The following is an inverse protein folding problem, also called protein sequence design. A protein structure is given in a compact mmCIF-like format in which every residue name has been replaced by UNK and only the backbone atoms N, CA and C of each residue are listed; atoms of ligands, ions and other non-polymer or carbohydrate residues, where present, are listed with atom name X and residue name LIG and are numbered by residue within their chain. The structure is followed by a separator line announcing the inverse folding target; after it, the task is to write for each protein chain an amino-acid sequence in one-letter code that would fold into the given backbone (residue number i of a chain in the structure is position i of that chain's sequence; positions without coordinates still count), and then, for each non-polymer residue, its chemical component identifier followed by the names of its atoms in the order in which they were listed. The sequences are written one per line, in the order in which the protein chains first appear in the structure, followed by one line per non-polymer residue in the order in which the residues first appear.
data_IF_880715964831
#
_entry.id   IF_880715964831
#
_cell.length_a   1.000
_cell.length_b   1.000
_cell.length_c   1.000
_cell.angle_alpha   90.00
_cell.angle_beta   90.00
_cell.angle_gamma   90.00
#
_symmetry.space_group_name_H-M   'P 1'
#
loop_
_entity.id
_entity.type
_entity.pdbx_description
1 polymer ?
#
# COMPACT_ATOMS: atom_id res chain seq x y z
N UNK A 1 1.16 -26.97 46.88
CA UNK A 1 0.33 -27.52 45.91
C UNK A 1 -1.38 -26.48 46.02
N UNK A 2 -1.32 -25.77 44.79
CA UNK A 2 -1.25 -25.51 43.73
C UNK A 2 -1.98 -24.38 43.37
N UNK A 3 -1.25 -23.36 42.32
CA UNK A 3 -2.19 -22.08 41.62
C UNK A 3 -3.28 -22.57 41.36
N UNK A 4 -3.92 -21.41 41.65
CA UNK A 4 -5.68 -21.00 41.03
C UNK A 4 -5.52 -19.91 40.35
N UNK A 5 -5.21 -20.01 38.84
CA UNK A 5 -5.07 -19.07 37.91
C UNK A 5 -4.84 -19.95 36.81
N UNK A 6 -5.72 -20.56 35.82
CA UNK A 6 -5.50 -19.61 34.66
C UNK A 6 -7.54 -18.99 34.04
N UNK A 7 -7.29 -17.65 33.69
CA UNK A 7 -8.59 -17.14 33.30
C UNK A 7 -8.43 -17.72 31.61
N UNK A 8 -9.24 -18.61 31.53
CA UNK A 8 -9.47 -19.01 29.82
C UNK A 8 -10.34 -18.65 29.07
N UNK A 9 -10.37 -17.18 29.02
CA UNK A 9 -10.52 -16.11 28.44
C UNK A 9 -9.83 -15.58 26.86
N UNK A 10 -8.84 -16.40 26.74
CA UNK A 10 -8.10 -15.77 25.58
C UNK A 10 -8.01 -16.68 24.16
N UNK A 11 -8.77 -17.63 24.35
CA UNK A 11 -8.97 -18.81 23.15
C UNK A 11 -9.93 -19.33 22.54
N UNK A 12 -10.73 -18.40 22.04
CA UNK A 12 -11.80 -18.53 20.80
C UNK A 12 -12.46 -17.37 19.72
N UNK A 13 -11.56 -17.09 18.73
CA UNK A 13 -12.07 -16.79 17.63
C UNK A 13 -12.81 -15.59 17.05
N UNK A 14 -12.22 -15.17 16.70
CA UNK A 14 -12.74 -13.62 16.05
C UNK A 14 -11.54 -12.78 15.17
N UNK A 15 -10.63 -13.74 14.57
CA UNK A 15 -9.65 -12.88 13.44
C UNK A 15 -10.81 -12.55 12.17
N UNK A 16 -11.98 -12.81 12.11
CA UNK A 16 -12.98 -12.67 11.26
C UNK A 16 -13.22 -10.91 10.64
N UNK A 17 -12.77 -10.60 11.95
CA UNK A 17 -14.03 -8.94 12.27
C UNK A 17 -13.01 -8.11 11.30
N UNK A 18 -11.66 -8.27 10.72
CA UNK A 18 -11.13 -7.52 9.82
C UNK A 18 -11.72 -7.15 8.02
N UNK A 19 -11.77 -8.61 7.96
CA UNK A 19 -12.64 -8.99 6.79
C UNK A 19 -13.70 -8.67 6.69
N UNK A 20 -14.89 -8.48 8.04
CA UNK A 20 -16.11 -8.31 7.97
C UNK A 20 -16.45 -6.55 7.82
N UNK A 21 -15.03 -6.08 8.87
CA UNK A 21 -14.94 -4.68 8.67
C UNK A 21 -14.67 -4.15 7.19
N UNK A 22 -13.86 -4.59 6.53
CA UNK A 22 -13.67 -4.49 5.55
C UNK A 22 -14.71 -3.91 4.40
N UNK A 23 -15.33 -5.16 4.18
CA UNK A 23 -16.62 -5.16 3.75
C UNK A 23 -17.82 -4.69 3.99
N UNK A 24 -17.83 -4.31 5.24
CA UNK A 24 -18.97 -3.07 5.70
C UNK A 24 -18.62 -2.08 4.98
N UNK A 25 -17.35 -1.17 5.26
CA UNK A 25 -16.62 -0.02 4.74
C UNK A 25 -16.51 0.03 2.89
N UNK A 26 -16.04 -1.04 2.20
CA UNK A 26 -16.42 -1.13 1.10
C UNK A 26 -17.73 -1.21 0.64
N UNK A 27 -19.08 -1.69 0.82
CA UNK A 27 -20.43 -1.49 0.88
C UNK A 27 -20.81 0.05 1.24
N UNK A 28 -20.20 0.69 2.45
CA UNK A 28 -20.51 1.76 2.48
C UNK A 28 -20.21 2.55 1.42
N UNK A 29 -18.96 3.04 1.05
CA UNK A 29 -18.23 3.94 0.24
C UNK A 29 -19.25 3.62 -1.33
N UNK A 30 -19.38 1.79 -1.45
CA UNK A 30 -20.13 1.58 -2.97
C UNK A 30 -21.30 2.32 -2.90
N UNK A 31 -22.04 2.72 -1.62
CA UNK A 31 -23.77 2.94 -1.80
C UNK A 31 -23.24 5.11 -2.22
N UNK A 32 -22.35 5.25 -1.45
CA UNK A 32 -21.78 6.85 -1.99
C UNK A 32 -21.50 6.88 -3.24
N UNK A 33 -21.11 6.14 -4.05
CA UNK A 33 -20.53 6.01 -5.06
C UNK A 33 -21.63 5.71 -6.33
N UNK A 34 -22.84 5.14 -5.77
CA UNK A 34 -23.48 4.75 -6.47
C UNK A 34 -24.76 5.50 -6.18
N UNK A 35 -24.82 6.24 -5.18
CA UNK A 35 -26.16 7.70 -4.70
C UNK A 35 -25.16 8.71 -5.66
N UNK A 36 -23.87 8.82 -5.90
CA UNK A 36 -23.36 10.29 -7.07
C UNK A 36 -23.56 9.67 -8.32
N UNK A 37 -24.12 8.74 -8.98
CA UNK A 37 -24.22 8.14 -9.87
C UNK A 37 -25.61 7.93 -10.46
N UNK A 38 -26.63 7.88 -9.23
CA UNK A 38 -28.17 8.00 -9.12
C UNK A 38 -28.35 9.05 -9.95
N UNK A 39 -27.75 10.28 -9.06
CA UNK A 39 -28.13 11.73 -9.48
C UNK A 39 -28.14 12.25 -10.79
N UNK A 40 -27.05 11.28 -11.37
CA UNK A 40 -26.78 11.50 -13.02
C UNK A 40 -27.83 10.72 -13.52
N UNK A 41 -28.69 9.67 -13.17
CA UNK A 41 -29.38 9.53 -13.87
C UNK A 41 -29.24 7.85 -14.44
N UNK A 42 -27.95 7.51 -13.62
CA UNK A 42 -27.62 6.43 -14.16
C UNK A 42 -27.94 5.08 -13.14
N UNK A 43 -28.28 4.12 -13.37
CA UNK A 43 -28.47 3.25 -12.64
C UNK A 43 -27.41 2.67 -11.62
N UNK A 44 -28.21 3.09 -10.58
CA UNK A 44 -27.76 3.00 -8.94
C UNK A 44 -27.31 1.62 -8.75
N UNK A 45 -27.65 0.13 -8.82
CA UNK A 45 -27.41 -1.07 -8.53
C UNK A 45 -26.08 -1.44 -9.77
N UNK A 46 -25.83 -0.74 -10.89
CA UNK A 46 -24.90 -1.71 -11.64
C UNK A 46 -23.88 -0.64 -11.59
N UNK A 47 -23.68 0.48 -11.07
CA UNK A 47 -22.55 1.54 -10.45
C UNK A 47 -22.11 1.03 -9.15
N UNK A 48 -22.87 0.63 -8.45
CA UNK A 48 -22.78 -0.12 -6.88
C UNK A 48 -21.98 -1.66 -7.31
N UNK A 49 -22.65 -2.37 -8.17
CA UNK A 49 -22.01 -3.69 -8.30
C UNK A 49 -20.92 -3.19 -9.10
N UNK A 50 -20.48 -2.34 -9.87
CA UNK A 50 -18.99 -1.94 -10.50
C UNK A 50 -18.15 -1.68 -9.43
N UNK A 51 -18.59 -0.20 -8.19
CA UNK A 51 -17.64 -0.21 -6.94
C UNK A 51 -17.33 -1.40 -6.32
N UNK A 52 -18.36 -2.23 -6.56
CA UNK A 52 -18.29 -3.49 -4.96
C UNK A 52 -16.87 -4.59 -5.94
N UNK A 53 -17.09 -4.93 -7.44
CA UNK A 53 -16.75 -5.70 -8.43
C UNK A 53 -15.05 -4.94 -8.66
N UNK A 54 -15.26 -3.93 -8.60
CA UNK A 54 -13.52 -3.63 -8.83
C UNK A 54 -12.73 -3.96 -7.75
N UNK A 55 -12.97 -4.44 -6.29
CA UNK A 55 -12.11 -5.24 -5.68
C UNK A 55 -11.47 -6.30 -6.75
N UNK A 56 -12.14 -7.30 -6.39
CA UNK A 56 -11.53 -9.00 -7.61
C UNK A 56 -10.90 -7.89 -8.37
N UNK A 57 -11.03 -7.15 -9.46
CA UNK A 57 -10.40 -7.13 -10.36
C UNK A 57 -9.11 -5.93 -10.29
N UNK A 58 -9.26 -5.14 -9.16
CA UNK A 58 -8.23 -4.43 -8.52
C UNK A 58 -6.93 -5.34 -8.01
N UNK A 59 -7.64 -6.30 -7.23
CA UNK A 59 -6.69 -7.52 -6.79
C UNK A 59 -5.75 -8.15 -8.15
N UNK A 60 -6.60 -8.52 -9.39
CA UNK A 60 -5.76 -8.80 -10.44
C UNK A 60 -4.78 -7.73 -11.53
N UNK A 61 -5.09 -6.30 -11.18
CA UNK A 61 -4.54 -5.55 -11.89
C UNK A 61 -3.55 -5.24 -11.18
N UNK A 62 -3.53 -5.41 -9.62
CA UNK A 62 -2.11 -4.99 -9.01
C UNK A 62 -1.02 -6.01 -8.77
N UNK A 63 -1.55 -7.03 -9.40
CA UNK A 63 -1.00 -8.32 -9.83
C UNK A 63 0.11 -8.12 -10.75
N UNK A 64 -0.40 -7.73 -11.78
CA UNK A 64 -0.44 -7.96 -13.30
C UNK A 64 0.55 -7.13 -13.43
N UNK A 65 0.40 -5.11 -12.46
CA UNK A 65 1.12 -3.93 -13.03
C UNK A 65 2.76 -4.63 -12.42
N UNK A 66 3.93 -4.28 -13.40
CA UNK A 66 5.21 -4.70 -12.67
C UNK A 66 5.41 -3.64 -11.94
N UNK A 67 6.45 -3.54 -10.93
CA UNK A 67 6.39 -2.46 -9.82
C UNK A 67 7.70 -1.65 -11.13
N UNK A 68 6.81 -0.12 -11.07
CA UNK A 68 7.54 1.02 -11.63
C UNK A 68 8.65 1.31 -11.15
N UNK A 69 10.27 0.92 -11.77
CA UNK A 69 11.46 0.99 -11.46
C UNK A 69 11.97 2.39 -11.70
N UNK A 70 11.39 3.39 -12.28
CA UNK A 70 11.72 5.02 -12.42
C UNK A 70 10.94 5.58 -11.41
N UNK A 71 10.04 5.32 -10.66
CA UNK A 71 9.07 5.30 -9.63
C UNK A 71 9.99 5.36 -8.42
N UNK A 72 10.33 4.04 -8.24
CA UNK A 72 11.46 3.61 -7.05
C UNK A 72 12.79 4.15 -7.22
N UNK A 73 13.36 4.38 -8.19
CA UNK A 73 14.26 5.03 -8.04
C UNK A 73 14.18 6.68 -8.23
N UNK A 74 13.53 7.48 -8.52
CA UNK A 74 13.04 8.63 -8.16
C UNK A 74 12.60 8.48 -6.46
N UNK A 75 11.85 7.69 -5.73
CA UNK A 75 11.73 7.73 -4.55
C UNK A 75 13.30 7.15 -3.69
N UNK A 76 13.73 6.65 -3.97
CA UNK A 76 15.10 6.36 -3.75
C UNK A 76 16.20 7.77 -3.71
N UNK A 77 15.78 8.40 -4.43
CA UNK A 77 16.72 9.83 -4.65
C UNK A 77 16.07 10.82 -3.12
N UNK A 78 15.05 10.71 -3.22
CA UNK A 78 14.08 11.51 -2.52
C UNK A 78 14.22 11.26 -1.62
N UNK A 79 14.21 10.06 -1.05
CA UNK A 79 14.72 9.01 0.48
C UNK A 79 15.86 9.51 0.72
N UNK A 80 16.52 10.51 0.82
CA UNK A 80 18.11 11.20 1.05
C UNK A 80 18.94 10.24 0.20
N UNK A 81 19.08 9.91 -1.16
CA UNK A 81 19.48 9.39 -2.06
C UNK A 81 20.66 10.49 -3.22
N UNK A 82 21.79 10.37 -3.68
CA UNK A 82 21.99 11.24 -4.72
C UNK A 82 22.55 9.61 -6.10
N UNK A 83 22.83 10.10 -6.79
CA UNK A 83 23.59 9.49 -7.90
C UNK A 83 25.22 9.55 -8.36
N UNK A 84 25.86 8.51 -8.14
CA UNK A 84 27.31 8.57 -8.63
C UNK A 84 27.62 9.08 -9.72
N UNK A 85 28.18 10.63 -10.32
CA UNK A 85 28.88 10.59 -11.22
C UNK A 85 29.24 9.29 -12.89
N UNK A 86 30.31 8.76 -11.50
CA UNK A 86 31.42 8.06 -11.98
C UNK A 86 30.94 6.50 -12.43
N UNK A 87 29.87 6.16 -11.46
CA UNK A 87 29.50 4.52 -11.29
C UNK A 87 27.82 4.63 -11.51
N UNK A 88 26.70 5.87 -11.30
CA UNK A 88 25.29 5.56 -11.56
C UNK A 88 24.59 4.79 -10.52
N UNK A 89 25.43 4.63 -9.66
CA UNK A 89 24.96 4.37 -8.60
C UNK A 89 24.23 5.04 -7.62
N UNK A 90 22.71 4.52 -6.59
CA UNK A 90 22.45 5.74 -5.67
C UNK A 90 23.12 5.38 -4.61
N UNK A 91 23.63 6.31 -3.62
CA UNK A 91 24.42 6.54 -2.25
C UNK A 91 23.98 7.31 -1.86
N UNK A 92 23.63 7.13 -0.39
CA UNK A 92 23.17 8.36 0.50
C UNK A 92 23.53 9.86 -0.14
N UNK A 93 22.83 10.84 0.70
CA UNK A 93 23.19 12.11 0.06
C UNK A 93 24.46 12.60 1.10
N UNK A 94 24.02 12.15 2.39
CA UNK A 94 25.39 12.23 3.56
C UNK A 94 26.67 11.86 2.46
N UNK A 95 26.40 10.67 1.87
CA UNK A 95 27.49 10.51 1.82
C UNK A 95 29.36 10.80 1.35
N UNK A 96 30.11 11.30 2.59
CA UNK A 96 31.35 12.22 1.71
C UNK A 96 32.38 10.91 0.58
N UNK A 97 31.72 9.43 1.13
CA UNK A 97 32.51 8.77 -0.56
C UNK A 97 31.62 7.47 -1.04
N UNK A 98 31.59 7.40 -2.25
CA UNK A 98 31.03 6.54 -2.54
C UNK A 98 31.26 4.98 -2.12
N UNK A 99 30.15 4.04 -1.90
CA UNK A 99 30.87 2.20 -1.40
C UNK A 99 31.67 1.27 -2.70
N UNK A 100 31.09 1.78 -3.43
CA UNK A 100 30.90 1.04 -4.72
C UNK A 100 32.46 1.33 -5.69
N UNK A 101 32.60 2.75 -6.21
CA UNK A 101 33.82 3.03 -6.97
C UNK A 101 34.74 3.59 -6.23
N UNK A 102 34.42 4.23 -4.94
CA UNK A 102 35.56 5.09 -4.44
C UNK A 102 35.53 6.20 -4.12
N UNK A 103 34.65 6.99 -5.10
CA UNK A 103 34.82 8.56 -5.30
C UNK A 103 34.29 9.38 -4.46
N UNK A 104 34.75 11.02 -4.11
CA UNK A 104 34.86 11.34 -3.33
C UNK A 104 33.99 12.09 -3.38
N UNK A 105 32.98 12.79 -2.63
CA UNK A 105 32.22 13.79 -2.71
C UNK A 105 32.84 14.76 -2.04
N UNK A 106 32.74 16.30 -1.93
CA UNK A 106 33.05 17.92 -1.84
C UNK A 106 31.76 18.07 -1.27
N UNK A 107 31.89 18.36 0.24
CA UNK A 107 30.77 18.53 0.79
C UNK A 107 30.99 20.21 1.00
N UNK A 108 30.12 20.93 -0.40
CA UNK A 108 29.58 22.10 0.20
C UNK A 108 29.39 22.77 1.22
#
# INVERSE_FOLDING_TARGET
MLDKAPPENTLSMSNRGGFTMFLVVAALLGIIVGAIAHSKGRNFFLWWLYGAAIFIVAIVHVLVIKPDKKALEAQAIDNDGKKCPMCAEVVKRDALRCRYCGHSFDPA
#
